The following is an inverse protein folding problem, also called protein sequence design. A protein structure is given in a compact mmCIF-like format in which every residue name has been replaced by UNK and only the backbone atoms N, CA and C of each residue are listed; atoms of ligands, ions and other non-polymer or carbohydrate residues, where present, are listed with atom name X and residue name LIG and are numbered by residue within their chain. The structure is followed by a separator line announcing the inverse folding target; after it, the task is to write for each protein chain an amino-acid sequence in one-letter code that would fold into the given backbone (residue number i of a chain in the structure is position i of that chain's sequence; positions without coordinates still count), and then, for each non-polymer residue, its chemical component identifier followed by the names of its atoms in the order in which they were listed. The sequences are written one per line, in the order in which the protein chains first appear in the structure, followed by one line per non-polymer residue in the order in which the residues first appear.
data_IF_481106540413
#
_entry.id   IF_481106540413
#
_cell.length_a   1.000
_cell.length_b   1.000
_cell.length_c   1.000
_cell.angle_alpha   90.00
_cell.angle_beta   90.00
_cell.angle_gamma   90.00
#
_symmetry.space_group_name_H-M   'P 1'
#
loop_
_entity.id
_entity.type
_entity.pdbx_description
1 polymer ?
#
# COMPACT_ATOMS: atom_id res chain seq x y z
N UNK A 1 5.74 13.20 -4.82
CA UNK A 1 5.79 12.63 -4.13
C UNK A 1 7.15 13.07 -3.06
N UNK A 2 7.82 13.65 -3.35
CA UNK A 2 9.43 14.30 -2.59
C UNK A 2 8.21 15.55 -1.18
N UNK A 3 7.15 16.20 -1.33
CA UNK A 3 6.16 17.07 -0.64
C UNK A 3 5.41 16.32 0.74
N UNK A 4 4.89 15.39 0.54
CA UNK A 4 4.00 14.07 1.11
C UNK A 4 5.31 13.62 2.35
N UNK A 5 6.49 13.49 1.72
CA UNK A 5 7.54 12.61 2.72
C UNK A 5 7.61 14.24 3.97
N UNK A 6 7.90 15.28 3.29
CA UNK A 6 8.96 16.06 4.13
C UNK A 6 7.76 16.42 5.40
N UNK A 7 5.78 16.10 5.36
CA UNK A 7 5.51 16.75 6.56
C UNK A 7 5.10 15.78 7.57
N UNK A 8 5.20 14.64 6.24
CA UNK A 8 4.31 12.75 7.25
C UNK A 8 5.93 11.89 7.55
N UNK A 9 6.87 12.22 7.61
CA UNK A 9 8.09 11.67 7.82
C UNK A 9 8.08 11.04 9.72
N UNK A 10 8.44 10.03 9.68
CA UNK A 10 8.47 9.73 10.96
C UNK A 10 6.94 9.48 11.67
N UNK A 11 5.88 9.49 11.16
CA UNK A 11 4.68 9.29 11.47
C UNK A 11 3.78 8.17 10.94
N UNK A 12 2.74 7.89 11.95
CA UNK A 12 2.45 6.83 11.11
C UNK A 12 0.74 7.14 10.67
N UNK A 13 1.09 6.74 9.30
CA UNK A 13 -0.17 7.54 8.24
C UNK A 13 -0.87 5.89 7.63
N UNK A 14 -1.89 6.38 7.22
CA UNK A 14 -2.87 5.39 6.81
C UNK A 14 -2.78 5.77 5.30
N UNK A 15 -3.15 5.31 3.84
CA UNK A 15 -3.13 5.63 2.41
C UNK A 15 -4.24 4.84 2.23
N UNK A 16 -5.12 6.11 2.06
CA UNK A 16 -6.65 5.09 1.27
C UNK A 16 -6.73 5.69 -0.18
N UNK A 17 -7.02 4.06 -1.21
CA UNK A 17 -6.68 4.18 -2.53
C UNK A 17 -7.74 3.37 -3.21
N UNK A 18 -7.85 3.44 -4.55
CA UNK A 18 -8.65 2.65 -5.17
C UNK A 18 -7.94 1.02 -5.54
N UNK A 19 -8.11 0.05 -5.72
CA UNK A 19 -7.55 -0.89 -6.00
C UNK A 19 -5.90 -0.81 -6.62
N UNK A 20 -6.00 -0.79 -7.88
CA UNK A 20 -4.58 -0.45 -8.61
C UNK A 20 -3.64 0.36 -7.67
N UNK A 21 -3.86 1.27 -7.36
CA UNK A 21 -2.86 2.20 -6.56
C UNK A 21 -2.18 1.44 -5.48
N UNK A 22 -3.30 0.66 -4.58
CA UNK A 22 -2.62 -0.05 -3.38
C UNK A 22 -1.81 -1.41 -4.18
N UNK A 23 -2.37 -1.96 -4.53
CA UNK A 23 -1.65 -2.88 -5.00
C UNK A 23 -0.05 -2.58 -5.38
N UNK A 24 -0.01 -1.17 -6.45
CA UNK A 24 1.10 -0.62 -6.91
C UNK A 24 2.22 -0.29 -5.77
N UNK A 25 1.72 0.07 -4.70
CA UNK A 25 1.97 0.97 -3.58
C UNK A 25 2.88 -0.53 -2.97
N UNK A 26 2.11 -1.42 -2.58
CA UNK A 26 2.75 -2.72 -1.91
C UNK A 26 4.05 -3.21 -2.93
N UNK A 27 3.73 -3.78 -3.98
CA UNK A 27 4.81 -4.06 -5.17
C UNK A 27 6.50 -2.90 -5.11
N UNK A 28 5.90 -1.82 -5.14
CA UNK A 28 7.15 -0.76 -5.02
C UNK A 28 7.60 -0.40 -3.50
N UNK A 29 6.82 -0.52 -2.52
CA UNK A 29 7.17 -0.01 -1.26
C UNK A 29 7.91 -1.35 -0.52
N UNK A 30 7.67 -2.09 -0.67
CA UNK A 30 7.77 -3.92 0.12
C UNK A 30 8.91 -4.47 -1.02
N UNK A 31 9.24 -4.38 -2.21
CA UNK A 31 9.75 -5.06 -3.09
C UNK A 31 9.27 -6.20 -3.55
N UNK A 32 7.84 -6.60 -3.30
CA UNK A 32 6.91 -7.74 -3.71
C UNK A 32 6.76 -8.06 -4.72
N UNK A 33 6.42 -9.40 -5.35
CA UNK A 33 6.49 -9.46 -6.57
C UNK A 33 4.88 -8.88 -7.21
N UNK A 34 4.60 -9.34 -8.64
CA UNK A 34 3.21 -9.01 -8.35
C UNK A 34 2.25 -9.85 -8.44
N UNK A 35 2.94 -11.40 -8.40
CA UNK A 35 2.47 -13.05 -7.87
C UNK A 35 1.64 -12.56 -6.13
N UNK A 36 2.73 -12.23 -5.12
CA UNK A 36 2.65 -12.16 -4.09
C UNK A 36 1.81 -11.54 -3.58
N UNK A 37 1.95 -10.26 -4.28
CA UNK A 37 0.94 -8.87 -4.11
C UNK A 37 -0.35 -9.19 -4.57
N UNK A 38 -0.76 -9.91 -6.20
CA UNK A 38 -2.14 -10.52 -6.07
C UNK A 38 -2.45 -11.62 -4.79
N UNK A 39 -1.54 -12.57 -4.51
CA UNK A 39 -2.11 -13.42 -3.71
C UNK A 39 -2.48 -12.84 -2.45
N UNK A 40 -1.38 -11.99 -1.77
CA UNK A 40 -2.14 -11.12 -0.56
C UNK A 40 -2.79 -10.15 -0.53
N UNK A 41 -3.33 -9.98 -1.50
CA UNK A 41 -4.77 -8.89 -1.90
C UNK A 41 -5.51 -9.19 -0.76
N UNK A 42 -5.79 -8.34 0.24
CA UNK A 42 -6.82 -8.53 1.26
C UNK A 42 -8.03 -8.21 1.47
N UNK A 43 -8.37 -7.26 -0.21
CA UNK A 43 -9.57 -7.32 -0.31
C UNK A 43 -10.53 -8.89 -0.73
N UNK A 44 -9.70 -9.66 -1.38
CA UNK A 44 -10.21 -11.06 -1.04
C UNK A 44 -10.90 -11.78 0.27
N UNK A 45 -9.99 -11.66 1.02
CA UNK A 45 -10.35 -11.93 2.43
C UNK A 45 -11.34 -11.04 3.10
N UNK A 46 -11.80 -9.75 2.73
CA UNK A 46 -12.62 -8.48 3.31
C UNK A 46 -11.48 -8.61 4.52
N UNK A 47 -10.16 -8.46 5.07
CA UNK A 47 -10.17 -8.00 6.06
C UNK A 47 -9.19 -6.63 6.03
N UNK A 48 -10.09 -5.71 5.56
CA UNK A 48 -9.88 -4.23 5.64
C UNK A 48 -9.70 -3.73 6.86
N UNK A 49 -8.36 -3.31 7.37
CA UNK A 49 -7.68 -3.02 8.47
C UNK A 49 -7.20 -0.81 8.39
N UNK A 50 -7.78 0.03 9.05
CA UNK A 50 -7.42 0.87 8.86
C UNK A 50 -6.49 1.62 9.26
#
# INVERSE_FOLDING_TARGET
MQEVCKEYDGKHIAIIAHKAPQLVLEHITKGKTWEEVFDEDRRKTKDWKP
#
